data_IF_117477951146
#
_entry.id   IF_117477951146
#
_cell.length_a   1.000
_cell.length_b   1.000
_cell.length_c   1.000
_cell.angle_alpha   90.00
_cell.angle_beta   90.00
_cell.angle_gamma   90.00
#
_symmetry.space_group_name_H-M   'P 1'
#
loop_
_entity.id
_entity.type
_entity.pdbx_description
1 polymer ?
#
# COMPACT_ATOMS: atom_id res chain seq x y z
N UNK A 1 -6.81 -38.31 2.12
CA UNK A 1 -6.14 -37.46 1.21
C UNK A 1 -6.10 -36.25 1.41
N UNK A 2 -5.84 -35.00 2.29
CA UNK A 2 -6.79 -33.44 1.54
C UNK A 2 -6.06 -32.94 0.70
N UNK A 3 -6.92 -32.59 0.17
CA UNK A 3 -6.60 -31.52 -1.23
C UNK A 3 -5.70 -30.31 -0.19
N UNK A 4 -4.73 -30.03 -0.78
CA UNK A 4 -4.68 -28.41 -0.22
C UNK A 4 -5.36 -27.70 -1.43
N UNK A 5 -6.54 -27.00 -0.68
CA UNK A 5 -7.31 -25.91 -1.40
C UNK A 5 -6.21 -24.66 -1.74
N UNK A 6 -6.14 -24.92 -3.39
CA UNK A 6 -5.06 -23.85 -3.62
C UNK A 6 -5.58 -22.95 -3.74
N UNK A 7 -5.09 -21.75 -3.40
CA UNK A 7 -5.33 -20.39 -2.86
C UNK A 7 -5.98 -19.75 -4.04
N UNK A 8 -6.77 -19.09 -4.51
CA UNK A 8 -7.20 -18.18 -5.72
C UNK A 8 -6.11 -17.22 -5.55
N UNK A 9 -5.74 -17.12 -7.14
CA UNK A 9 -4.52 -16.58 -7.73
C UNK A 9 -4.69 -15.24 -7.70
N UNK A 10 -4.15 -13.64 -6.61
CA UNK A 10 -4.53 -12.70 -6.65
C UNK A 10 -4.71 -11.96 -8.09
N UNK A 11 -5.96 -11.21 -8.24
CA UNK A 11 -5.62 -10.51 -9.93
C UNK A 11 -6.00 -9.07 -9.84
N UNK A 12 -5.82 -8.55 -10.83
CA UNK A 12 -6.34 -6.80 -10.69
C UNK A 12 -7.31 -7.11 -10.16
N UNK A 13 -7.48 -5.91 -9.00
CA UNK A 13 -8.73 -4.98 -8.55
C UNK A 13 -9.89 -4.96 -8.86
N UNK A 14 -11.11 -5.68 -8.72
CA UNK A 14 -12.27 -5.74 -9.03
C UNK A 14 -12.77 -4.21 -9.93
N UNK A 15 -12.43 -3.19 -8.62
CA UNK A 15 -12.88 -2.09 -9.33
C UNK A 15 -12.00 -1.37 -10.57
N UNK A 16 -11.39 -2.08 -11.10
CA UNK A 16 -10.39 -1.40 -11.96
C UNK A 16 -10.59 -1.93 -13.67
N UNK A 17 -10.91 -0.94 -13.95
CA UNK A 17 -11.35 -1.08 -15.38
C UNK A 17 -10.63 -1.75 -16.47
N UNK A 18 -9.44 -2.46 -15.96
CA UNK A 18 -8.86 -3.85 -16.48
C UNK A 18 -9.07 -4.79 -15.97
N UNK A 19 -9.44 -4.73 -15.15
CA UNK A 19 -9.47 -6.10 -13.98
C UNK A 19 -10.61 -7.39 -15.30
N UNK A 20 -11.73 -6.56 -15.63
CA UNK A 20 -12.35 -7.55 -16.95
C UNK A 20 -11.77 -7.60 -18.12
N UNK A 21 -11.41 -5.81 -18.71
CA UNK A 21 -11.35 -5.87 -20.17
C UNK A 21 -10.00 -4.78 -20.14
N UNK A 22 -8.90 -6.24 -20.39
CA UNK A 22 -7.57 -5.34 -21.22
C UNK A 22 -7.38 -4.34 -22.36
N UNK A 23 -6.56 -3.67 -22.00
CA UNK A 23 -6.88 -2.55 -23.53
C UNK A 23 -6.76 -3.35 -24.79
N UNK A 24 -7.72 -2.96 -25.77
CA UNK A 24 -7.73 -3.25 -26.67
C UNK A 24 -6.31 -2.28 -27.55
N UNK A 25 -5.65 -3.00 -27.99
CA UNK A 25 -4.43 -1.96 -28.66
C UNK A 25 -4.74 -1.39 -30.31
N UNK A 26 -5.12 -2.74 -30.77
CA UNK A 26 -5.91 -2.29 -32.50
C UNK A 26 -6.82 -1.17 -32.29
N UNK A 27 -7.65 -1.55 -30.92
CA UNK A 27 -8.49 -0.14 -31.19
C UNK A 27 -7.78 1.25 -31.00
N UNK A 28 -7.22 1.11 -29.66
CA UNK A 28 -5.94 2.33 -29.75
C UNK A 28 -5.25 2.96 -30.43
N UNK A 29 -4.85 1.95 -31.04
CA UNK A 29 -4.31 2.05 -32.38
C UNK A 29 -4.77 2.53 -33.70
N UNK A 30 -6.26 2.71 -33.89
CA UNK A 30 -7.14 3.50 -35.16
C UNK A 30 -7.51 4.80 -34.53
N UNK A 31 -7.57 4.93 -33.21
CA UNK A 31 -8.07 5.95 -32.43
C UNK A 31 -6.99 7.07 -32.28
N UNK A 32 -5.87 6.51 -31.96
CA UNK A 32 -4.55 7.19 -31.83
C UNK A 32 -3.32 7.02 -32.90
N UNK A 33 -3.28 7.45 -33.93
CA UNK A 33 -2.30 7.06 -35.05
C UNK A 33 -0.89 7.68 -34.25
N UNK A 34 -0.77 8.14 -33.70
CA UNK A 34 0.70 8.13 -32.75
C UNK A 34 1.41 7.20 -32.18
N UNK A 35 0.19 5.63 -31.81
CA UNK A 35 0.34 5.01 -31.40
C UNK A 35 0.29 3.65 -32.24
N UNK A 36 -0.01 3.84 -33.56
CA UNK A 36 0.36 3.10 -34.50
C UNK A 36 1.90 2.51 -34.83
N UNK A 37 2.63 3.14 -34.78
CA UNK A 37 3.91 2.40 -35.12
C UNK A 37 4.52 1.71 -33.98
N UNK A 38 3.92 1.65 -33.01
CA UNK A 38 4.55 0.70 -31.92
C UNK A 38 4.05 -0.94 -31.69
N UNK A 39 2.89 -0.94 -32.86
CA UNK A 39 2.32 -2.52 -32.49
C UNK A 39 3.38 -3.19 -33.24
N UNK A 40 3.03 -4.28 -32.16
CA UNK A 40 4.00 -5.64 -33.18
C UNK A 40 2.60 -6.71 -33.66
N UNK A 41 2.61 -7.69 -34.41
CA UNK A 41 1.84 -9.19 -34.71
C UNK A 41 2.88 -9.87 -33.80
N UNK A 42 2.17 -10.48 -32.45
CA UNK A 42 2.48 -11.48 -32.06
C UNK A 42 2.72 -12.67 -32.89
N UNK A 43 3.85 -13.12 -32.65
CA UNK A 43 3.48 -14.56 -33.70
C UNK A 43 3.19 -15.47 -32.54
N UNK A 44 3.05 -15.72 -31.39
CA UNK A 44 2.27 -16.64 -30.34
C UNK A 44 1.21 -16.49 -30.24
N UNK A 45 0.46 -15.71 -30.54
CA UNK A 45 -0.98 -14.66 -29.96
C UNK A 45 -1.70 -14.03 -31.14
N UNK A 46 -3.07 -14.40 -31.22
CA UNK A 46 -4.27 -14.07 -32.38
C UNK A 46 -4.46 -12.47 -32.37
N UNK A 47 -3.37 -12.08 -30.67
CA UNK A 47 -3.43 -10.58 -30.27
C UNK A 47 -1.92 -9.58 -30.53
N UNK A 48 -2.71 -8.42 -31.01
CA UNK A 48 -1.34 -7.47 -30.76
C UNK A 48 -1.07 -6.91 -30.20
N UNK A 49 0.28 -6.49 -29.57
CA UNK A 49 1.52 -6.34 -28.42
C UNK A 49 2.35 -4.95 -28.95
N UNK A 50 3.12 -4.92 -28.32
CA UNK A 50 3.38 -3.79 -28.03
C UNK A 50 5.03 -4.16 -27.74
N UNK A 51 6.19 -3.65 -27.96
CA UNK A 51 7.77 -4.00 -27.49
C UNK A 51 7.85 -3.07 -25.92
N UNK A 52 7.83 -4.54 -24.97
CA UNK A 52 7.85 -3.86 -23.22
C UNK A 52 9.54 -3.55 -23.40
N UNK A 53 10.42 -3.28 -23.77
CA UNK A 53 11.65 -3.08 -24.19
C UNK A 53 11.69 -1.83 -24.54
N UNK A 54 10.80 -0.99 -25.12
CA UNK A 54 11.17 0.06 -26.01
C UNK A 54 10.18 0.90 -25.37
N UNK A 55 11.45 2.11 -24.73
CA UNK A 55 10.55 3.22 -23.55
C UNK A 55 9.64 4.20 -24.45
N UNK A 56 9.72 4.29 -25.65
CA UNK A 56 8.71 5.18 -26.23
C UNK A 56 7.33 4.17 -26.79
N UNK A 57 7.39 3.41 -26.57
CA UNK A 57 6.36 2.41 -27.01
C UNK A 57 5.23 2.54 -26.03
N UNK A 58 5.93 2.19 -24.47
CA UNK A 58 5.61 2.01 -22.91
C UNK A 58 4.51 3.33 -22.79
N UNK A 59 5.80 4.24 -22.97
CA UNK A 59 5.41 5.66 -22.66
C UNK A 59 3.87 6.61 -23.74
N UNK A 60 4.00 6.06 -24.97
CA UNK A 60 3.17 5.94 -25.87
C UNK A 60 1.78 5.74 -25.32
N UNK A 61 1.39 4.12 -24.98
CA UNK A 61 0.93 3.40 -24.31
C UNK A 61 0.55 4.08 -23.09
N UNK A 62 1.18 4.17 -22.08
CA UNK A 62 0.89 5.25 -20.79
C UNK A 62 -0.01 6.30 -21.34
N UNK A 63 0.07 7.18 -22.43
CA UNK A 63 -0.10 8.55 -22.87
C UNK A 63 -1.76 8.18 -23.01
N UNK A 64 -1.52 7.19 -24.40
CA UNK A 64 -3.17 6.97 -24.67
C UNK A 64 -3.58 6.34 -23.89
N UNK A 65 -3.38 5.31 -23.02
CA UNK A 65 -4.62 5.14 -21.93
C UNK A 65 -4.69 5.95 -20.43
N UNK A 66 -4.39 6.75 -20.69
CA UNK A 66 -4.86 8.08 -19.51
C UNK A 66 -5.45 8.92 -19.81
N UNK A 67 -5.06 9.05 -21.81
CA UNK A 67 -6.14 10.16 -22.28
C UNK A 67 -7.28 9.48 -22.40
N UNK A 68 -7.18 8.60 -23.06
CA UNK A 68 -8.41 7.55 -23.64
C UNK A 68 -9.73 7.18 -22.28
N UNK A 69 -8.98 6.69 -21.57
CA UNK A 69 -9.72 5.24 -20.32
C UNK A 69 -9.85 6.33 -18.74
N UNK A 70 -9.03 7.94 -18.68
CA UNK A 70 -8.98 8.69 -17.84
C UNK A 70 -9.19 10.07 -18.17
N UNK A 71 -9.51 10.18 -19.20
CA UNK A 71 -9.25 12.28 -19.82
C UNK A 71 -7.94 13.26 -19.12
N UNK A 72 -7.25 11.94 -19.16
CA UNK A 72 -5.87 13.04 -18.75
C UNK A 72 -4.82 13.58 -19.71
N UNK A 73 -4.58 14.74 -20.16
CA UNK A 73 -3.29 14.69 -20.86
C UNK A 73 -2.16 14.95 -19.69
N UNK A 74 -1.34 14.19 -20.59
CA UNK A 74 -0.44 13.93 -19.78
C UNK A 74 1.14 13.32 -20.65
N UNK A 75 2.45 13.41 -19.92
CA UNK A 75 3.41 13.39 -20.62
C UNK A 75 4.61 13.53 -19.63
N UNK A 76 5.88 12.74 -20.02
CA UNK A 76 6.84 12.80 -19.57
C UNK A 76 8.63 12.72 -20.23
N UNK A 77 9.40 13.71 -19.88
CA UNK A 77 10.82 13.48 -20.60
C UNK A 77 11.25 12.36 -20.81
N UNK A 78 12.43 11.98 -21.77
CA UNK A 78 13.00 10.89 -21.22
C UNK A 78 13.39 10.75 -20.20
N UNK A 79 14.41 9.57 -20.13
CA UNK A 79 14.79 8.51 -19.24
C UNK A 79 14.09 8.57 -17.40
N UNK A 80 12.79 9.58 -17.91
CA UNK A 80 12.06 8.88 -16.30
C UNK A 80 11.33 8.03 -16.12
N UNK A 81 10.72 7.26 -14.99
CA UNK A 81 10.14 6.12 -14.79
C UNK A 81 8.38 6.41 -15.71
N UNK A 82 8.72 5.65 -16.07
CA UNK A 82 7.52 5.33 -17.29
C UNK A 82 6.06 4.91 -16.44
N UNK A 83 5.46 5.05 -15.98
CA UNK A 83 4.18 4.61 -14.44
C UNK A 83 3.11 3.25 -16.14
N UNK A 84 2.89 1.99 -15.34
CA UNK A 84 2.23 1.28 -15.39
C UNK A 84 0.71 1.90 -15.21
N UNK A 85 -0.25 1.84 -15.98
CA UNK A 85 -1.65 2.30 -15.45
C UNK A 85 -2.84 1.40 -14.89
N UNK A 86 -2.43 0.03 -15.59
CA UNK A 86 -3.35 -0.91 -14.48
C UNK A 86 -2.91 -1.26 -13.24
N UNK A 87 -1.73 -1.46 -12.97
CA UNK A 87 -0.69 -1.31 -11.40
C UNK A 87 -1.14 -0.25 -10.74
N UNK A 88 -0.62 0.76 -11.13
CA UNK A 88 -1.25 2.50 -10.42
C UNK A 88 -2.87 2.37 -9.56
N UNK A 89 -3.86 2.06 -10.64
CA UNK A 89 -4.90 2.33 -10.16
C UNK A 89 -5.27 0.70 -9.29
N UNK A 90 -4.50 -0.49 -9.44
CA UNK A 90 -4.85 -1.34 -8.43
C UNK A 90 -4.32 -0.71 -7.14
N UNK A 91 -3.35 0.30 -6.61
CA UNK A 91 -3.46 0.95 -5.28
C UNK A 91 -3.77 1.79 -5.05
N UNK A 92 -4.52 2.78 -6.05
CA UNK A 92 -5.81 3.39 -6.03
C UNK A 92 -6.90 2.97 -5.56
N UNK A 93 -7.82 1.75 -6.03
CA UNK A 93 -8.35 0.96 -5.77
C UNK A 93 -8.31 0.16 -3.99
N UNK A 94 -6.87 -0.07 -3.91
CA UNK A 94 -6.95 -0.50 -2.32
C UNK A 94 -7.26 0.17 -1.59
N UNK A 95 -6.39 1.57 -1.96
CA UNK A 95 -6.85 2.76 -0.44
C UNK A 95 -7.98 3.23 -0.56
N UNK A 96 -8.97 3.16 -1.69
CA UNK A 96 -10.59 3.19 -1.39
C UNK A 96 -11.61 2.18 -0.30
N UNK A 97 -10.63 1.14 -0.74
CA UNK A 97 -11.16 -0.33 -0.12
C UNK A 97 -10.96 0.15 1.96
N UNK A 98 -9.90 0.45 1.42
CA UNK A 98 -9.09 0.74 3.30
C UNK A 98 -9.67 2.04 3.60
N UNK A 99 -10.21 2.70 2.60
CA UNK A 99 -10.84 4.57 3.37
C UNK A 99 -12.02 4.46 3.73
N UNK A 100 -13.16 2.93 2.61
CA UNK A 100 -14.12 2.62 3.29
C UNK A 100 -14.31 1.98 4.76
N UNK A 101 -13.72 1.63 4.75
CA UNK A 101 -12.94 0.12 5.68
C UNK A 101 -13.48 0.90 7.64
N UNK A 102 -14.68 0.84 8.37
CA UNK A 102 -14.96 1.00 9.56
C UNK A 102 -14.04 0.56 10.27
N UNK A 103 -12.84 -0.09 10.39
CA UNK A 103 -11.65 -0.37 11.33
C UNK A 103 -10.94 0.44 12.15
N UNK A 104 -10.80 1.53 11.10
CA UNK A 104 -10.04 2.97 11.93
C UNK A 104 -11.46 4.03 11.82
N UNK A 105 -11.17 4.95 12.51
CA UNK A 105 -12.01 6.37 12.63
C UNK A 105 -12.03 6.72 11.09
N UNK A 106 -13.04 7.31 10.22
CA UNK A 106 -13.68 7.04 8.91
C UNK A 106 -12.98 8.72 8.67
N UNK A 107 -12.75 9.79 9.06
CA UNK A 107 -12.34 10.96 8.70
C UNK A 107 -11.60 11.31 10.31
N UNK A 108 -10.13 11.74 9.23
CA UNK A 108 -9.95 13.01 9.95
C UNK A 108 -9.61 14.84 9.92
N UNK A 109 -10.65 14.51 8.47
CA UNK A 109 -10.34 15.83 7.94
C UNK A 109 -11.29 16.41 8.01
N UNK A 110 -11.79 17.76 8.18
CA UNK A 110 -12.63 19.00 8.11
C UNK A 110 -13.21 18.82 6.57
N UNK A 111 -14.92 18.20 6.08
CA UNK A 111 -15.14 18.65 4.84
C UNK A 111 -15.42 17.37 3.87
N UNK A 112 -15.59 16.11 4.27
CA UNK A 112 -15.61 14.76 3.95
C UNK A 112 -15.25 14.69 2.81
N UNK A 113 -14.16 15.32 2.21
CA UNK A 113 -13.20 15.43 1.06
C UNK A 113 -12.43 14.72 1.14
N UNK A 114 -11.94 13.57 0.66
CA UNK A 114 -10.62 12.98 0.69
C UNK A 114 -9.44 13.65 0.26
N UNK A 115 -8.29 13.49 1.26
CA UNK A 115 -7.13 13.96 0.75
C UNK A 115 -5.74 13.13 1.06
N UNK A 116 -5.16 13.02 0.03
CA UNK A 116 -4.00 12.04 -0.16
C UNK A 116 -2.64 12.98 -0.43
N UNK A 117 -1.98 12.47 0.42
CA UNK A 117 -0.06 12.76 -0.04
C UNK A 117 0.49 11.67 -0.82
N UNK A 118 1.20 11.94 -1.72
CA UNK A 118 2.06 11.28 -2.10
C UNK A 118 3.57 11.20 -2.41
N UNK A 119 4.46 10.39 -1.72
CA UNK A 119 5.96 10.63 -1.65
C UNK A 119 6.66 10.18 -2.81
N UNK A 120 6.97 10.59 -3.28
CA UNK A 120 8.13 10.92 -4.49
C UNK A 120 6.96 10.40 -5.94
N UNK A 121 6.11 11.72 -5.99
CA UNK A 121 5.37 11.68 -7.33
C UNK A 121 5.76 11.10 -8.87
N UNK A 122 7.20 11.67 -8.83
CA UNK A 122 7.95 11.86 -9.87
C UNK A 122 7.36 12.59 -10.66
N UNK A 123 8.27 13.09 -11.70
CA UNK A 123 8.04 13.23 -12.77
C UNK A 123 6.34 13.19 -13.59
N UNK A 124 6.03 11.99 -13.55
CA UNK A 124 4.84 11.53 -14.01
C UNK A 124 3.25 11.49 -12.86
N UNK A 125 3.42 12.16 -12.29
CA UNK A 125 2.82 12.36 -11.43
C UNK A 125 1.35 11.38 -11.08
N UNK A 126 1.39 10.62 -10.99
CA UNK A 126 0.69 9.26 -12.20
C UNK A 126 -0.73 9.23 -10.79
N UNK A 127 0.06 8.95 -9.13
CA UNK A 127 -1.04 8.74 -8.20
C UNK A 127 -2.56 9.73 -8.15
N UNK A 128 -1.79 11.56 -7.68
CA UNK A 128 -2.39 12.25 -8.15
C UNK A 128 -3.68 12.20 -8.91
N UNK A 129 -3.11 12.31 -10.17
CA UNK A 129 -4.10 12.30 -11.41
C UNK A 129 -5.18 11.62 -11.76
N UNK A 130 -4.39 10.56 -11.04
CA UNK A 130 -5.35 9.13 -11.41
C UNK A 130 -6.30 9.32 -9.85
N UNK A 131 -6.20 9.43 -8.83
CA UNK A 131 -7.01 9.48 -7.69
C UNK A 131 -7.77 10.49 -8.18
N UNK A 132 -7.63 11.85 -8.55
CA UNK A 132 -8.40 12.87 -8.72
C UNK A 132 -9.17 12.87 -9.71
N UNK A 133 -9.21 12.41 -11.34
CA UNK A 133 -9.48 11.72 -12.39
C UNK A 133 -10.84 10.24 -11.54
N UNK A 134 -10.36 9.27 -10.72
CA UNK A 134 -11.25 8.55 -10.68
C UNK A 134 -12.42 8.60 -9.61
N UNK A 135 -11.66 9.47 -8.82
CA UNK A 135 -12.83 9.54 -7.46
C UNK A 135 -12.34 11.00 -6.93
N UNK A 136 -12.55 11.76 -7.35
CA UNK A 136 -12.55 13.50 -7.16
C UNK A 136 -11.34 13.65 -5.69
N UNK A 137 -10.53 12.83 -5.58
CA UNK A 137 -9.71 13.21 -4.48
C UNK A 137 -8.72 13.65 -4.55
N UNK A 138 -8.53 14.85 -3.56
CA UNK A 138 -7.32 16.01 -3.66
C UNK A 138 -5.92 15.67 -2.89
N UNK A 139 -5.16 15.63 -3.47
CA UNK A 139 -3.49 15.47 -3.31
C UNK A 139 -2.24 16.65 -2.70
N UNK A 140 -1.39 16.30 -2.12
CA UNK A 140 -0.23 16.58 -2.18
C UNK A 140 0.99 15.75 -2.76
N UNK A 141 1.25 16.35 -3.91
CA UNK A 141 2.42 15.49 -4.62
C UNK A 141 3.61 15.73 -3.80
N UNK A 142 4.76 15.01 -2.85
CA UNK A 142 6.03 15.64 -3.40
C UNK A 142 7.01 14.80 -3.90
N UNK A 143 8.32 15.65 -4.36
CA UNK A 143 9.82 14.88 -4.70
C UNK A 143 10.75 15.57 -4.44
N UNK A 144 11.73 15.03 -4.22
CA UNK A 144 13.74 15.92 -4.20
C UNK A 144 14.00 16.24 -5.41
N UNK A 145 13.43 15.96 -6.72
CA UNK A 145 14.64 16.20 -7.67
C UNK A 145 13.65 17.54 -8.56
N UNK A 146 14.41 18.55 -9.07
CA UNK A 146 13.86 19.51 -10.16
C UNK A 146 12.75 18.84 -10.84
N UNK A 147 13.65 18.53 -11.67
CA UNK A 147 12.75 17.14 -12.72
C UNK A 147 11.41 16.74 -12.31
N UNK A 148 11.31 16.38 -11.24
CA UNK A 148 10.06 15.63 -11.11
C UNK A 148 9.01 16.57 -11.03
N UNK A 149 9.44 17.85 -9.80
CA UNK A 149 9.12 18.87 -9.28
C UNK A 149 8.05 19.38 -11.17
N UNK A 150 9.15 19.80 -11.60
CA UNK A 150 8.66 20.80 -13.34
C UNK A 150 7.58 19.80 -14.02
N UNK A 151 7.62 18.73 -13.77
CA UNK A 151 7.23 17.81 -14.97
C UNK A 151 5.87 17.45 -14.43
N UNK A 152 6.07 17.11 -13.26
CA UNK A 152 4.67 17.05 -11.96
C UNK A 152 3.60 17.95 -11.99
N UNK A 153 4.16 19.51 -11.88
CA UNK A 153 3.45 20.47 -12.14
C UNK A 153 2.77 20.89 -13.38
N UNK A 154 3.61 21.09 -14.83
CA UNK A 154 3.44 20.26 -15.79
C UNK A 154 2.20 19.43 -16.12
N UNK A 155 2.13 18.37 -15.50
CA UNK A 155 1.23 17.23 -15.44
C UNK A 155 -0.51 17.42 -15.13
N UNK A 156 -0.38 18.56 -14.32
CA UNK A 156 -0.73 18.65 -13.53
C UNK A 156 -1.91 19.73 -14.02
N UNK A 157 -0.99 21.38 -14.68
CA UNK A 157 -1.44 22.11 -14.80
C UNK A 157 -2.59 21.71 -16.55
N UNK A 158 -1.61 20.44 -17.24
CA UNK A 158 -2.25 20.16 -18.29
C UNK A 158 -3.44 19.96 -18.39
N UNK A 159 -4.54 19.40 -16.93
CA UNK A 159 -5.34 19.13 -16.90
C UNK A 159 -6.33 19.95 -15.62
N UNK A 160 -7.13 21.14 -16.52
CA UNK A 160 -7.39 22.28 -15.75
C UNK A 160 -8.76 22.04 -14.72
N UNK A 161 -9.30 20.90 -15.50
CA UNK A 161 -10.53 19.87 -14.72
C UNK A 161 -10.28 19.43 -13.43
N UNK A 162 -9.05 19.33 -12.99
CA UNK A 162 -8.69 18.61 -11.97
C UNK A 162 -7.51 19.51 -10.87
N UNK A 163 -6.77 20.51 -11.82
CA UNK A 163 -5.70 20.83 -11.10
C UNK A 163 -5.38 21.66 -10.30
N UNK A 164 -7.09 22.29 -9.10
CA UNK A 164 -7.11 22.67 -8.53
C UNK A 164 -7.21 21.67 -6.83
N UNK A 165 -7.35 20.29 -7.41
CA UNK A 165 -7.11 19.10 -6.77
C UNK A 165 -5.79 19.04 -6.03
N UNK A 166 -4.62 19.15 -6.93
CA UNK A 166 -3.21 18.49 -6.54
C UNK A 166 -2.00 19.80 -6.62
N UNK A 167 -1.77 19.59 -4.98
CA UNK A 167 -0.69 20.40 -5.08
C UNK A 167 0.80 19.65 -5.11
N UNK A 168 2.03 20.47 -5.91
CA UNK A 168 3.40 19.69 -5.77
C UNK A 168 3.93 20.56 -4.76
N UNK A 169 4.54 19.69 -3.97
CA UNK A 169 5.75 20.41 -3.15
C UNK A 169 6.89 19.80 -2.83
N UNK A 170 8.09 20.82 -2.85
CA UNK A 170 9.35 19.97 -3.03
C UNK A 170 9.77 20.04 -1.63
N UNK A 171 10.71 18.59 -1.85
CA UNK A 171 11.25 18.34 -0.23
C UNK A 171 12.68 18.81 0.06
N UNK A 172 12.71 19.83 0.67
CA UNK A 172 14.02 21.02 0.75
C UNK A 172 15.35 19.71 0.96
N UNK A 173 16.06 19.27 0.84
CA UNK A 173 17.28 18.86 1.58
C UNK A 173 18.06 19.82 2.22
N UNK A 174 17.27 20.05 3.52
CA UNK A 174 18.29 20.52 4.75
C UNK A 174 19.47 20.47 4.79
N UNK A 175 20.79 21.11 4.10
CA UNK A 175 22.08 21.32 4.16
C UNK A 175 22.11 20.76 5.82
N UNK A 176 22.48 19.83 6.71
CA UNK A 176 22.63 19.39 7.87
C UNK A 176 21.56 19.67 8.89
N UNK A 177 20.66 18.89 9.05
CA UNK A 177 19.61 19.04 10.28
C UNK A 177 21.08 18.71 11.05
N UNK A 178 20.60 19.27 12.42
CA UNK A 178 21.68 19.62 13.43
C UNK A 178 21.46 18.08 14.54
N UNK A 179 22.30 17.04 14.32
CA UNK A 179 22.79 16.25 15.22
C UNK A 179 22.45 16.47 16.18
N UNK A 180 21.25 15.87 17.10
CA UNK A 180 20.81 16.03 18.56
C UNK A 180 21.49 15.07 19.15
N UNK A 181 22.26 15.96 20.27
CA UNK A 181 23.13 15.55 21.18
C UNK A 181 22.80 14.13 21.88
N UNK A 182 23.54 13.03 21.65
CA UNK A 182 23.18 12.18 22.82
C UNK A 182 24.34 12.05 23.61
N UNK A 183 24.46 12.33 24.75
CA UNK A 183 25.65 11.84 25.63
C UNK A 183 26.68 11.54 25.60
N UNK A 184 27.82 11.93 26.04
CA UNK A 184 29.09 11.14 26.18
C UNK A 184 29.15 9.83 26.86
N UNK A 185 29.68 8.65 26.53
CA UNK A 185 30.22 7.60 27.39
C UNK A 185 31.64 7.70 27.19
N UNK A 186 32.71 7.79 27.67
CA UNK A 186 34.56 8.19 27.63
C UNK A 186 34.75 6.69 27.45
N UNK A 187 35.71 6.80 26.37
CA UNK A 187 36.91 6.20 25.61
C UNK A 187 37.85 5.97 27.07
N UNK A 188 37.96 4.30 26.88
CA UNK A 188 39.40 3.78 28.00
C UNK A 188 39.89 2.63 27.53
N UNK A 189 40.90 3.13 26.81
CA UNK A 189 41.57 2.07 25.60
C UNK A 189 42.92 0.89 26.95
N UNK A 190 42.52 -0.16 26.34
CA UNK A 190 43.84 -1.27 26.41
C UNK A 190 43.79 -2.30 25.24
N UNK A 191 44.76 -2.10 24.92
CA UNK A 191 46.01 -3.41 24.31
C UNK A 191 45.74 -4.43 23.82
N UNK A 192 45.86 -4.34 22.39
CA UNK A 192 45.89 -5.57 21.47
C UNK A 192 45.82 -7.29 21.61
N UNK A 193 45.15 -7.30 20.77
CA UNK A 193 45.16 -9.23 19.96
C UNK A 193 44.91 -8.98 18.42
N UNK A 194 45.85 -9.49 18.11
CA UNK A 194 45.19 -9.72 16.37
C UNK A 194 44.73 -10.94 16.51
N UNK A 195 43.17 -11.20 15.98
CA UNK A 195 42.71 -12.46 15.97
C UNK A 195 41.73 -12.52 14.92
N UNK A 196 42.00 -13.71 13.67
CA UNK A 196 41.01 -13.55 12.45
C UNK A 196 39.53 -13.96 13.03
N UNK A 197 38.54 -13.51 13.11
CA UNK A 197 37.35 -14.21 13.45
C UNK A 197 36.53 -13.28 12.30
N UNK A 198 36.05 -13.81 11.45
CA UNK A 198 34.38 -14.04 10.87
C UNK A 198 33.64 -13.04 10.00
N UNK A 199 33.43 -12.28 9.21
CA UNK A 199 31.70 -12.29 8.55
C UNK A 199 31.71 -10.85 9.33
N UNK A 200 31.93 -9.79 8.68
CA UNK A 200 31.95 -8.59 8.83
C UNK A 200 30.17 -8.60 8.30
N UNK A 201 29.09 -8.34 9.19
CA UNK A 201 27.60 -8.89 8.98
C UNK A 201 27.28 -7.76 8.19
N UNK A 202 26.77 -7.97 6.81
CA UNK A 202 26.02 -6.92 5.77
C UNK A 202 25.10 -6.31 6.17
N UNK A 203 24.56 -6.08 7.76
CA UNK A 203 23.44 -6.06 7.84
C UNK A 203 22.51 -4.67 8.42
N UNK A 204 23.63 -3.63 8.23
CA UNK A 204 23.00 -2.06 8.68
C UNK A 204 23.38 -1.14 7.33
N UNK A 205 23.02 -1.15 6.21
CA UNK A 205 22.86 -0.28 5.47
C UNK A 205 21.37 0.77 5.67
N UNK A 206 21.44 1.65 6.44
CA UNK A 206 20.32 2.97 6.96
C UNK A 206 20.32 3.56 5.92
N UNK A 207 19.11 4.48 5.72
CA UNK A 207 18.81 5.68 4.81
C UNK A 207 19.34 6.43 4.93
N UNK A 208 20.20 6.82 4.46
CA UNK A 208 20.94 8.58 4.62
C UNK A 208 20.49 9.97 4.14
N UNK A 209 19.42 9.65 3.35
CA UNK A 209 18.13 10.89 2.59
C UNK A 209 17.97 11.90 3.81
N UNK A 210 17.01 13.00 2.90
CA UNK A 210 16.41 13.87 4.50
C UNK A 210 15.15 12.88 4.60
N UNK A 211 14.23 13.69 5.35
CA UNK A 211 12.93 13.06 6.03
C UNK A 211 12.33 13.28 4.81
N UNK A 212 11.16 12.12 4.72
CA UNK A 212 10.44 11.95 3.23
C UNK A 212 8.90 12.64 3.41
N UNK A 213 8.50 12.87 5.00
CA UNK A 213 7.34 13.46 4.95
C UNK A 213 7.86 14.63 5.91
N UNK A 214 8.38 14.37 6.94
CA UNK A 214 9.08 15.76 7.61
C UNK A 214 9.69 16.97 7.54
N UNK A 215 8.62 17.91 7.55
CA UNK A 215 9.22 19.20 7.01
C UNK A 215 8.36 19.02 4.86
N UNK A 216 7.88 18.71 4.69
CA UNK A 216 7.01 18.83 3.61
C UNK A 216 5.63 18.70 3.92
N UNK A 217 5.40 18.08 4.73
CA UNK A 217 4.04 18.14 5.44
C UNK A 217 3.79 19.42 6.54
N UNK A 218 2.88 20.25 6.19
CA UNK A 218 2.83 21.37 7.08
C UNK A 218 2.02 21.40 8.16
N UNK A 219 2.71 22.04 9.79
CA UNK A 219 1.85 22.07 10.78
C UNK A 219 0.28 21.83 10.42
N UNK A 220 -0.43 21.27 11.29
CA UNK A 220 -2.21 21.06 11.33
C UNK A 220 -2.67 20.16 10.42
N UNK A 221 -2.05 20.03 9.22
CA UNK A 221 -2.09 19.13 8.45
C UNK A 221 -2.83 18.30 8.06
N UNK A 222 -3.96 17.85 7.95
CA UNK A 222 -4.64 16.17 7.83
C UNK A 222 -4.69 15.81 6.70
N UNK A 223 -4.43 14.32 6.51
CA UNK A 223 -4.28 13.17 5.22
C UNK A 223 -5.49 12.43 5.54
N UNK A 224 -6.09 11.75 4.81
CA UNK A 224 -6.76 10.66 5.11
C UNK A 224 -5.54 9.25 4.53
N UNK A 225 -4.59 9.95 3.70
CA UNK A 225 -3.74 8.67 3.47
C UNK A 225 -2.69 9.48 3.54
N UNK A 226 -1.15 8.46 3.36
CA UNK A 226 -0.30 8.45 2.34
C UNK A 226 0.34 7.76 1.62
N UNK A 227 0.86 7.50 0.36
CA UNK A 227 0.99 6.54 -0.67
C UNK A 227 2.65 6.66 -1.25
N UNK A 228 3.07 5.89 -1.43
CA UNK A 228 4.62 5.85 -2.04
C UNK A 228 4.71 4.44 -2.77
N UNK A 229 5.29 4.87 -3.75
CA UNK A 229 6.14 3.88 -4.92
C UNK A 229 7.85 3.90 -4.42
N UNK A 230 8.01 3.35 -3.74
CA UNK A 230 9.26 3.94 -3.09
C UNK A 230 10.76 2.98 -4.17
N UNK A 231 12.16 3.89 -4.11
CA UNK A 231 12.93 3.65 -5.15
C UNK A 231 13.25 1.79 -4.39
N UNK A 232 12.99 1.03 -5.77
CA UNK A 232 13.23 -0.75 -5.38
C UNK A 232 14.72 -0.98 -5.42
N UNK A 233 15.92 -0.70 -5.63
CA UNK A 233 16.76 -1.33 -5.76
C UNK A 233 18.01 -0.31 -4.90
N UNK A 234 19.03 -1.74 -4.59
CA UNK A 234 19.97 -1.03 -4.36
C UNK A 234 21.30 -0.28 -5.09
N UNK A 235 20.94 -0.97 -6.26
CA UNK A 235 22.13 0.37 -7.45
C UNK A 235 21.16 -0.21 -8.78
N UNK A 236 21.77 0.62 -9.40
CA UNK A 236 21.64 0.33 -10.74
C UNK A 236 21.82 -0.54 -12.14
N UNK A 237 22.50 -1.18 -11.64
CA UNK A 237 23.00 -2.83 -11.83
C UNK A 237 21.74 -3.79 -11.85
N UNK A 238 21.23 -3.71 -10.43
CA UNK A 238 20.83 -4.37 -10.23
C UNK A 238 18.89 -4.17 -10.82
N UNK A 239 18.93 -2.80 -11.01
CA UNK A 239 17.71 -2.22 -11.95
C UNK A 239 17.58 -2.96 -13.12
N UNK A 240 19.23 -2.85 -13.99
CA UNK A 240 19.35 -3.43 -15.19
C UNK A 240 19.01 -4.95 -15.53
N UNK A 241 18.90 -5.95 -14.73
CA UNK A 241 18.67 -7.49 -14.35
C UNK A 241 17.63 -7.80 -15.05
N UNK A 242 15.94 -6.97 -15.43
CA UNK A 242 15.19 -7.76 -16.27
C UNK A 242 15.02 -7.15 -17.24
N UNK A 243 15.42 -8.15 -18.54
CA UNK A 243 15.49 -8.00 -19.83
C UNK A 243 14.45 -7.78 -20.84
N UNK A 244 13.40 -8.14 -20.03
CA UNK A 244 11.97 -7.99 -20.46
C UNK A 244 10.90 -6.78 -20.55
N UNK A 245 11.83 -6.06 -19.62
CA UNK A 245 11.08 -4.46 -19.70
C UNK A 245 11.94 -3.71 -19.77
N UNK A 246 11.89 -2.19 -20.38
CA UNK A 246 12.74 -1.16 -20.54
C UNK A 246 12.40 -0.98 -18.80
N UNK A 247 13.75 -0.43 -18.83
CA UNK A 247 13.99 0.49 -17.32
C UNK A 247 13.92 1.35 -17.15
N UNK A 248 13.57 2.35 -18.12
CA UNK A 248 13.43 3.87 -17.09
C UNK A 248 13.16 3.91 -16.32
N UNK A 249 13.83 5.51 -15.58
CA UNK A 249 13.85 6.09 -14.28
C UNK A 249 15.40 6.43 -14.29
N UNK A 250 15.57 7.68 -13.43
CA UNK A 250 16.54 8.48 -13.01
C UNK A 250 17.14 7.06 -11.70
N UNK A 251 18.71 7.64 -11.68
CA UNK A 251 19.04 6.81 -10.78
C UNK A 251 18.28 7.29 -9.08
N UNK A 252 17.76 8.38 -8.86
CA UNK A 252 17.11 8.76 -7.71
C UNK A 252 15.86 8.10 -7.63
N UNK A 253 14.65 8.25 -8.69
CA UNK A 253 14.05 7.39 -9.15
C UNK A 253 13.51 5.86 -8.38
N UNK A 254 14.91 5.22 -9.01
CA UNK A 254 15.36 3.51 -9.05
C UNK A 254 15.45 3.05 -7.40
N UNK A 255 16.97 4.12 -6.63
CA UNK A 255 17.49 3.60 -6.36
C UNK A 255 18.03 4.47 -5.10
N UNK A 256 17.88 3.76 -3.73
CA UNK A 256 18.19 3.95 -2.52
C UNK A 256 19.23 3.61 -2.14
N UNK A 257 20.36 3.49 -0.88
CA UNK A 257 20.91 2.96 -0.04
C UNK A 257 20.14 2.33 0.86
N UNK A 258 20.37 1.24 1.26
CA UNK A 258 19.54 -0.11 1.91
C UNK A 258 18.08 -0.09 1.48
N UNK A 259 18.12 0.26 -0.72
CA UNK A 259 17.03 0.31 -1.01
C UNK A 259 16.01 0.09 -0.62
N UNK A 260 14.43 -0.31 -1.22
CA UNK A 260 13.21 -0.44 -0.46
C UNK A 260 13.32 -0.54 1.24
N UNK A 261 13.65 -1.74 1.53
CA UNK A 261 13.96 -2.09 2.92
C UNK A 261 14.22 -0.55 3.94
N UNK A 262 15.35 0.04 3.88
CA UNK A 262 15.41 1.39 4.59
C UNK A 262 14.73 2.76 3.85
N UNK A 263 14.80 2.79 2.69
CA UNK A 263 13.63 3.77 2.41
C UNK A 263 11.95 3.95 3.34
N UNK A 264 11.20 2.70 3.25
CA UNK A 264 10.23 2.08 3.63
C UNK A 264 10.36 2.34 5.62
N UNK A 265 11.44 1.58 6.13
CA UNK A 265 11.58 1.89 6.88
C UNK A 265 11.69 3.56 7.38
N UNK A 266 12.42 4.59 6.64
CA UNK A 266 12.77 6.04 6.82
C UNK A 266 11.01 6.41 7.33
N UNK A 267 9.96 5.96 6.06
CA UNK A 267 8.53 6.59 5.99
C UNK A 267 7.62 6.17 7.67
N UNK A 268 8.21 4.66 8.10
CA UNK A 268 7.78 4.41 9.53
C UNK A 268 8.42 5.22 10.42
N UNK A 269 9.44 5.91 10.38
CA UNK A 269 10.36 6.39 11.54
C UNK A 269 9.49 8.00 11.24
N UNK A 270 9.09 8.53 10.40
CA UNK A 270 8.56 9.65 10.09
C UNK A 270 7.15 9.35 10.62
N UNK A 271 6.57 8.60 10.27
CA UNK A 271 4.96 7.79 11.10
C UNK A 271 5.22 8.29 12.35
N UNK A 272 6.25 7.77 13.13
CA UNK A 272 6.09 7.95 14.64
C UNK A 272 5.46 9.65 15.05
N UNK A 273 6.60 10.35 14.34
CA UNK A 273 6.30 11.61 14.70
C UNK A 273 4.84 12.38 14.04
N UNK A 274 4.55 11.82 12.91
CA UNK A 274 2.85 12.91 12.86
C UNK A 274 2.04 11.74 12.94
N UNK A 275 2.22 10.76 13.25
CA UNK A 275 1.19 9.71 13.98
C UNK A 275 -0.42 10.44 13.54
N UNK A 276 -1.19 11.26 14.06
CA UNK A 276 -2.29 11.53 13.97
C UNK A 276 -2.62 12.39 12.49
N UNK A 277 -1.49 13.48 12.16
CA UNK A 277 -1.57 13.59 10.96
C UNK A 277 -2.33 12.52 9.57
N UNK A 278 -1.75 11.47 10.18
CA UNK A 278 -2.47 10.85 8.69
C UNK A 278 -3.61 9.28 8.81
N UNK A 279 -4.45 9.53 8.76
CA UNK A 279 -5.34 8.14 8.50
C UNK A 279 -4.79 6.94 8.65
N UNK A 280 -4.27 6.98 7.43
CA UNK A 280 -3.51 5.50 7.02
C UNK A 280 -2.06 5.66 6.70
N UNK A 281 -0.73 5.37 6.89
CA UNK A 281 0.23 5.28 5.99
C UNK A 281 0.38 4.55 5.09
N UNK A 282 0.88 4.55 3.69
CA UNK A 282 1.01 3.23 2.53
C UNK A 282 2.01 3.36 1.98
N UNK A 283 2.52 1.72 1.38
CA UNK A 283 3.74 1.63 0.50
C UNK A 283 3.53 0.38 -0.29
N UNK A 284 3.61 1.01 -1.11
CA UNK A 284 4.11 -0.56 -2.04
C UNK A 284 5.19 -0.75 -1.78
N UNK A 285 5.43 -2.42 -2.07
CA UNK A 285 6.59 -3.23 -1.33
C UNK A 285 6.22 -4.17 -2.83
N UNK A 286 7.55 -3.92 -3.92
CA UNK A 286 8.23 -4.90 -4.47
C UNK A 286 9.20 -6.25 -4.27
N UNK A 287 9.28 -6.25 -3.30
CA UNK A 287 9.63 -7.70 -2.82
C UNK A 287 9.72 -8.15 -2.01
N UNK A 288 8.80 -9.13 -1.72
CA UNK A 288 7.89 -10.09 -0.97
C UNK A 288 8.56 -10.30 0.46
N UNK A 289 9.97 -10.68 0.36
CA UNK A 289 10.82 -10.51 1.37
C UNK A 289 10.96 -9.82 2.48
N UNK A 290 10.95 -8.41 1.83
CA UNK A 290 11.05 -7.36 2.80
C UNK A 290 9.45 -7.61 4.13
N UNK A 291 8.19 -7.50 3.68
CA UNK A 291 7.18 -7.82 4.33
C UNK A 291 7.49 -8.42 5.58
N UNK A 292 8.25 -9.37 5.90
CA UNK A 292 8.31 -9.48 7.24
C UNK A 292 9.04 -9.05 8.05
N UNK A 293 10.28 -8.27 7.78
CA UNK A 293 10.76 -7.37 8.38
C UNK A 293 10.51 -5.82 8.58
N UNK A 294 9.54 -5.38 7.92
CA UNK A 294 8.81 -4.15 7.92
C UNK A 294 7.61 -4.05 8.73
N UNK A 295 6.65 -5.58 8.68
CA UNK A 295 5.31 -5.84 9.51
C UNK A 295 6.64 -6.15 11.05
N UNK A 296 7.39 -6.41 11.32
CA UNK A 296 8.62 -6.60 12.59
C UNK A 296 8.28 -5.15 13.05
N UNK A 297 9.01 -3.85 12.42
CA UNK A 297 9.32 -2.85 12.70
C UNK A 297 7.78 -2.16 12.80
N UNK A 298 6.78 -2.32 12.37
CA UNK A 298 5.56 -1.66 12.35
C UNK A 298 5.12 -1.68 14.18
N UNK A 299 5.32 -2.89 14.48
CA UNK A 299 4.67 -3.45 15.32
C UNK A 299 5.66 -3.01 16.86
N UNK A 300 7.08 -3.55 16.85
CA UNK A 300 8.11 -2.49 17.24
C UNK A 300 8.01 -0.77 17.33
N UNK A 301 7.43 0.09 16.66
CA UNK A 301 6.64 1.25 16.89
C UNK A 301 5.59 1.28 17.50
N UNK A 302 4.86 0.63 17.85
CA UNK A 302 3.20 0.91 18.26
C UNK A 302 2.30 1.00 17.66
N UNK A 303 2.34 0.58 16.11
CA UNK A 303 1.00 1.02 15.60
C UNK A 303 -0.25 0.21 15.92
N UNK A 304 -1.38 0.68 15.76
CA UNK A 304 -2.32 0.02 16.18
C UNK A 304 -3.06 -1.18 15.27
N UNK A 305 -2.38 -1.01 13.99
CA UNK A 305 -3.00 -1.50 12.91
C UNK A 305 -2.05 -2.25 11.93
N UNK A 306 -1.96 -3.16 11.12
CA UNK A 306 -1.01 -3.66 10.15
C UNK A 306 -1.89 -4.06 9.24
N UNK A 307 -2.17 -4.05 7.83
CA UNK A 307 -2.32 -4.66 6.56
C UNK A 307 -1.67 -4.66 5.17
N UNK A 308 -2.05 -5.67 4.67
CA UNK A 308 -1.08 -5.83 3.16
C UNK A 308 -2.03 -6.35 2.48
N UNK A 309 -2.07 -6.55 1.16
CA UNK A 309 -2.24 -6.62 -0.18
C UNK A 309 -1.52 -7.19 -1.25
N UNK A 310 -2.04 -8.32 -2.53
CA UNK A 310 -1.11 -8.40 -3.38
C UNK A 310 -1.49 -7.73 -4.45
N UNK A 311 -0.79 -7.18 -5.32
CA UNK A 311 -0.88 -6.23 -6.88
C UNK A 311 -0.76 -7.07 -7.55
N UNK A 312 -1.36 -7.75 -8.74
CA UNK A 312 -0.94 -8.38 -9.67
C UNK A 312 -1.67 -7.84 -10.93
N UNK A 313 -0.33 -7.25 -11.97
CA UNK A 313 -0.56 -7.34 -13.39
C UNK A 313 0.04 -8.10 -14.59
N UNK A 314 -0.64 -9.18 -14.66
CA UNK A 314 0.30 -9.99 -15.61
C UNK A 314 1.27 -10.97 -14.83
N UNK A 315 2.64 -11.07 -14.97
CA UNK A 315 3.78 -11.59 -14.42
C UNK A 315 4.01 -11.27 -12.91
N UNK A 316 3.63 -9.40 -13.02
CA UNK A 316 4.69 -8.87 -11.85
C UNK A 316 3.74 -8.72 -10.79
N UNK A 317 3.96 -9.29 -9.66
CA UNK A 317 3.91 -9.02 -8.45
C UNK A 317 4.16 -7.91 -7.47
N UNK A 318 2.80 -6.92 -7.12
CA UNK A 318 3.72 -6.28 -5.99
C UNK A 318 3.07 -6.49 -5.20
N UNK A 319 2.57 -5.66 -3.74
CA UNK A 319 2.60 -6.09 -2.47
C UNK A 319 2.58 -4.45 -1.94
N UNK A 320 0.94 -4.11 -1.27
CA UNK A 320 0.74 -3.07 -0.65
C UNK A 320 0.97 -2.96 1.21
N UNK A 321 1.63 -2.18 1.69
CA UNK A 321 2.04 -2.23 3.60
C UNK A 321 0.98 -1.02 3.49
N UNK A 322 -0.06 -1.52 4.79
CA UNK A 322 -0.97 -0.13 5.10
C UNK A 322 -0.56 -0.25 6.53
N UNK A 323 -0.67 0.55 7.30
CA UNK A 323 -0.94 0.39 8.46
C UNK A 323 -1.90 1.92 9.37
N UNK A 324 -1.75 2.89 10.35
CA UNK A 324 -2.14 3.35 11.12
C UNK A 324 -2.16 3.26 13.01
N UNK A 325 -1.96 4.83 13.10
CA UNK A 325 -1.91 4.92 14.76
C UNK A 325 -2.89 5.19 15.43
N UNK A 326 -4.24 5.28 14.57
CA UNK A 326 -5.64 5.47 15.41
C UNK A 326 -6.19 4.19 16.15
N UNK A 327 -6.97 4.23 17.00
CA UNK A 327 -7.41 2.73 17.88
C UNK A 327 -8.38 2.58 16.80
N UNK A 328 -8.27 0.92 17.13
CA UNK A 328 -9.50 0.28 15.96
C UNK A 328 -10.74 0.60 16.48
N UNK A 329 -11.76 0.85 15.54
CA UNK A 329 -13.41 1.21 15.70
C UNK A 329 -13.37 0.23 17.24
N UNK A 330 -14.08 0.00 17.95
CA UNK A 330 -14.71 -1.39 18.47
C UNK A 330 -16.31 -0.92 17.95
N UNK A 331 -16.89 -1.85 17.30
CA UNK A 331 -18.04 -1.64 16.59
C UNK A 331 -18.76 -2.45 17.99
N UNK A 332 -19.47 -1.31 18.14
CA UNK A 332 -20.45 -1.31 18.86
C UNK A 332 -21.64 -2.75 18.93
N UNK A 333 -21.14 -3.93 19.30
CA UNK A 333 -22.07 -5.19 19.58
C UNK A 333 -23.01 -4.27 20.10
N UNK A 334 -24.43 -4.24 19.31
CA UNK A 334 -25.71 -4.20 19.79
C UNK A 334 -25.97 -4.00 21.65
N UNK A 335 -26.17 -2.47 21.61
CA UNK A 335 -25.91 -2.50 23.26
C UNK A 335 -26.87 -3.56 23.41
N UNK A 336 -25.88 -4.29 24.50
CA UNK A 336 -26.87 -5.76 25.39
C UNK A 336 -26.71 -4.99 26.57
N UNK A 337 -28.13 -4.20 26.80
CA UNK A 337 -28.49 -4.19 28.25
C UNK A 337 -27.88 -4.18 29.21
N UNK A 338 -27.32 -2.94 29.83
CA UNK A 338 -27.24 -2.44 31.37
C UNK A 338 -26.71 -3.63 31.74
N UNK A 339 -25.13 -3.65 31.83
CA UNK A 339 -23.99 -4.97 32.75
C UNK A 339 -25.40 -5.65 34.07
N UNK A 340 -25.95 -6.45 34.09
CA UNK A 340 -26.11 -7.42 35.01
C UNK A 340 -24.80 -8.56 34.95
N UNK A 341 -24.12 -8.34 35.57
CA UNK A 341 -23.07 -9.86 35.05
C UNK A 341 -23.66 -11.20 35.23
N UNK A 342 -23.79 -11.25 34.03
CA UNK A 342 -24.20 -12.90 33.64
C UNK A 342 -22.67 -14.08 33.45
N UNK A 343 -22.90 -14.90 34.65
CA UNK A 343 -21.90 -15.72 34.64
C UNK A 343 -22.81 -16.88 34.20
N UNK A 344 -22.33 -17.84 33.03
CA UNK A 344 -22.63 -19.22 33.17
C UNK A 344 -21.65 -20.28 33.00
N UNK A 345 -22.29 -21.71 33.04
CA UNK A 345 -21.05 -22.65 32.74
C UNK A 345 -21.39 -23.20 31.74
N UNK A 346 -20.51 -23.60 30.95
CA UNK A 346 -20.51 -24.46 29.68
C UNK A 346 -20.16 -25.75 30.25
N UNK A 347 -21.12 -27.02 30.40
CA UNK A 347 -20.19 -28.33 30.44
C UNK A 347 -20.56 -29.56 29.15
N UNK A 348 -18.97 -29.76 28.99
CA UNK A 348 -19.24 -30.61 27.84
C UNK A 348 -19.18 -32.01 28.50
N UNK A 349 -20.15 -33.05 28.90
CA UNK A 349 -20.78 -34.00 29.69
C UNK A 349 -20.53 -34.97 28.75
N UNK A 350 -20.71 -35.00 26.80
CA UNK A 350 -20.47 -36.32 26.45
C UNK A 350 -20.08 -36.07 25.03
N UNK A 351 -18.94 -36.68 24.60
CA UNK A 351 -18.71 -36.86 22.99
C UNK A 351 -18.62 -37.83 22.44
N UNK A 352 -19.29 -37.61 21.22
CA UNK A 352 -19.76 -38.83 20.58
C UNK A 352 -18.87 -38.72 19.12
N UNK A 353 -18.63 -39.66 18.24
CA UNK A 353 -18.51 -39.10 17.12
C UNK A 353 -19.22 -38.16 16.24
N UNK A 354 -18.58 -37.04 15.59
CA UNK A 354 -19.46 -36.37 14.99
C UNK A 354 -20.57 -35.30 16.15
N UNK A 355 -20.87 -35.73 17.14
CA UNK A 355 -21.58 -35.16 18.00
C UNK A 355 -21.10 -34.67 19.13
N UNK A 356 -21.03 -33.53 20.08
CA UNK A 356 -20.64 -33.19 21.21
C UNK A 356 -23.00 -32.45 21.93
N UNK A 357 -22.43 -33.41 23.08
CA UNK A 357 -23.36 -32.68 23.83
C UNK A 357 -22.91 -31.65 24.80
N UNK A 358 -23.84 -30.89 25.12
CA UNK A 358 -23.47 -29.31 25.58
C UNK A 358 -24.89 -29.23 26.78
N UNK A 359 -23.82 -28.69 27.85
CA UNK A 359 -24.87 -28.24 29.02
C UNK A 359 -24.81 -26.85 29.15
N UNK A 360 -25.54 -26.36 29.41
CA UNK A 360 -25.62 -24.58 29.66
C UNK A 360 -26.55 -24.76 31.01
N UNK A 361 -26.25 -24.11 32.09
CA UNK A 361 -26.69 -23.53 33.32
C UNK A 361 -26.09 -21.79 33.78
N UNK A 362 -27.31 -21.51 33.88
CA UNK A 362 -26.95 -19.71 34.35
C UNK A 362 -26.55 -20.03 36.02
N UNK A 363 -25.65 -19.16 36.59
CA UNK A 363 -25.19 -19.42 37.54
C UNK A 363 -26.52 -18.47 38.71
N UNK A 364 -26.68 -17.68 38.30
CA UNK A 364 -27.76 -17.02 39.43
C UNK A 364 -29.25 -17.54 38.25
N UNK A 365 -29.94 -18.17 38.90
CA UNK A 365 -31.76 -18.79 38.72
C UNK A 365 -32.57 -17.59 39.01
N UNK A 366 -32.31 -16.49 39.24
CA UNK A 366 -33.47 -15.63 39.61
C UNK A 366 -33.56 -14.38 39.10
N UNK A 367 -32.41 -14.45 37.80
CA UNK A 367 -32.47 -13.52 36.74
C UNK A 367 -33.43 -13.42 35.86
N UNK A 368 -34.50 -12.53 35.08
CA UNK A 368 -35.58 -12.32 34.43
C UNK A 368 -34.65 -12.69 32.72
N UNK A 369 -33.57 -13.88 32.93
CA UNK A 369 -33.02 -13.25 31.45
C UNK A 369 -33.06 -14.99 31.05
N UNK A 370 -33.90 -16.05 30.83
CA UNK A 370 -33.69 -17.04 30.70
C UNK A 370 -34.05 -17.16 29.22
N UNK A 371 -34.45 -15.74 28.36
CA UNK A 371 -34.75 -15.77 27.00
C UNK A 371 -33.36 -15.35 26.28
N UNK A 372 -32.09 -15.02 27.24
CA UNK A 372 -30.78 -14.08 26.68
C UNK A 372 -30.12 -15.49 26.39
N UNK A 373 -30.51 -16.33 27.66
CA UNK A 373 -29.23 -17.70 27.16
C UNK A 373 -29.50 -18.96 26.15
N UNK A 374 -30.91 -18.90 25.82
CA UNK A 374 -31.32 -19.39 24.53
C UNK A 374 -30.20 -18.61 23.08
N UNK A 375 -30.52 -17.59 23.36
CA UNK A 375 -30.21 -17.04 22.04
C UNK A 375 -28.53 -17.06 22.05
N UNK A 376 -27.91 -17.16 23.51
CA UNK A 376 -26.80 -17.27 23.37
C UNK A 376 -26.28 -18.84 22.86
N UNK A 377 -27.02 -19.84 23.39
CA UNK A 377 -26.64 -21.27 22.59
C UNK A 377 -26.47 -21.58 20.94
N UNK A 378 -27.84 -20.72 20.80
CA UNK A 378 -28.01 -20.42 19.43
C UNK A 378 -26.60 -19.79 18.63
N UNK A 379 -26.72 -18.89 19.20
CA UNK A 379 -25.32 -18.51 18.22
C UNK A 379 -23.80 -19.13 18.60
N UNK A 380 -23.61 -19.81 19.37
CA UNK A 380 -22.49 -20.65 20.07
C UNK A 380 -22.71 -21.86 19.06
N UNK A 381 -23.82 -22.61 18.63
CA UNK A 381 -24.09 -23.70 18.45
C UNK A 381 -23.63 -23.31 16.26
N UNK A 382 -24.58 -21.78 15.64
CA UNK A 382 -23.98 -21.73 14.75
C UNK A 382 -22.52 -21.22 14.45
N UNK A 383 -21.62 -20.90 15.29
CA UNK A 383 -20.71 -20.12 15.51
C UNK A 383 -19.48 -21.62 15.21
N UNK A 384 -20.25 -22.88 16.12
CA UNK A 384 -19.38 -23.83 16.17
C UNK A 384 -19.58 -25.11 14.75
N UNK A 385 -21.14 -25.39 13.99
CA UNK A 385 -21.49 -25.26 12.96
C UNK A 385 -20.78 -24.31 11.74
N UNK A 386 -20.61 -23.67 11.53
CA UNK A 386 -19.65 -22.75 10.91
C UNK A 386 -17.92 -23.36 10.66
N UNK A 387 -17.36 -23.59 12.32
CA UNK A 387 -16.26 -23.60 11.99
C UNK A 387 -15.93 -25.24 12.07
N UNK A 388 -16.65 -25.73 12.37
CA UNK A 388 -16.34 -27.58 12.55
C UNK A 388 -17.70 -28.51 11.35
N UNK A 389 -18.38 -28.06 10.67
CA UNK A 389 -19.47 -28.61 10.24
C UNK A 389 -19.29 -27.97 9.14
N UNK A 390 -18.28 -28.19 7.82
CA UNK A 390 -18.23 -28.09 6.53
C UNK A 390 -19.28 -28.75 5.51
N UNK A 391 -20.32 -28.05 4.93
CA UNK A 391 -21.40 -29.28 3.84
C UNK A 391 -20.70 -29.23 3.51
N UNK A 392 -20.15 -30.80 3.26
CA UNK A 392 -20.36 -31.84 1.78
C UNK A 392 -21.05 -31.63 1.14
N UNK A 393 -20.89 -30.65 -0.31
CA UNK A 393 -21.43 -30.99 -1.32
C UNK A 393 -20.53 -30.90 -2.33
#
# INVERSE_FOLDING_TARGET
MGGSKKRKRATIHPKNKYSENPPDFALLASLYPSFHPFLRNSHRHTHTTIDWTDFNATRELTRVLLHYDHALTWWIPDGQLCPTVPNRSNYIHWLDDLLASEIIPNSITDGGKVKGFDIGTGANCIYPLLGASLLGWSFVGSDVTDVAIEWAERNVNSNPHISDLIEIRRVESNGSAACVERLHVEESVHSGKIALCENIDAENKNYNGPPVLLGVVRDDEKFDFCMCNPPFFESLEEAGLNPKTSCGGTSEEMVCPGGERAFITRIIEDSTELKHSFRWFTSMVGRKSNLKYLISKLWEVGVAIVKTTEFVQGRTSRWGLAWSFLPLVQKSSISLLEKKNMSFMLEVFQQIPGTLLVKGSLQDRNSPSSGALSVIFQKLEEALRCKFCTKSV
#
